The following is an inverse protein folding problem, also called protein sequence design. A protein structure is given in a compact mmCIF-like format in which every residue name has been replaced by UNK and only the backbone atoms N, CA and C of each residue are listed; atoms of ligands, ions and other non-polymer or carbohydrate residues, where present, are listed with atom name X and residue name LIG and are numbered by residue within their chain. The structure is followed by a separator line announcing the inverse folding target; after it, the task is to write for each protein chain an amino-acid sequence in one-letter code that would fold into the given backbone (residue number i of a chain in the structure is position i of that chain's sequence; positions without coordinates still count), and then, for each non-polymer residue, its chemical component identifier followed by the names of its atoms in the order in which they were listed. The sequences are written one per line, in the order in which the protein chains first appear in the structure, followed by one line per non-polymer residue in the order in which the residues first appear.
data_IF_314752310914
#
_entry.id   IF_314752310914
#
_cell.length_a   1.000
_cell.length_b   1.000
_cell.length_c   1.000
_cell.angle_alpha   90.00
_cell.angle_beta   90.00
_cell.angle_gamma   90.00
#
_symmetry.space_group_name_H-M   'P 1'
#
loop_
_entity.id
_entity.type
_entity.pdbx_description
1 polymer ?
#
# COMPACT_ATOMS: atom_id res chain seq x y z
N UNK A 1 -36.88 -21.96 9.57
CA UNK A 1 -36.96 -22.39 7.94
C UNK A 1 -36.04 -21.28 7.52
N UNK A 2 -34.54 -21.70 7.23
CA UNK A 2 -33.69 -20.40 6.32
C UNK A 2 -34.26 -20.64 4.66
N UNK A 3 -34.88 -19.35 4.25
CA UNK A 3 -35.06 -19.40 3.25
C UNK A 3 -34.05 -19.26 2.19
N UNK A 4 -33.73 -20.33 1.45
CA UNK A 4 -32.49 -20.45 0.56
C UNK A 4 -32.80 -19.97 -0.62
N UNK A 5 -33.27 -19.24 -1.14
CA UNK A 5 -33.69 -18.12 -2.15
C UNK A 5 -33.01 -16.56 -2.33
N UNK A 6 -32.31 -16.05 -1.45
CA UNK A 6 -31.54 -15.18 -1.86
C UNK A 6 -30.34 -15.24 -2.84
N UNK A 7 -31.10 -15.69 -4.18
CA UNK A 7 -30.12 -15.31 -5.47
C UNK A 7 -29.04 -14.22 -5.28
N UNK A 8 -27.94 -14.67 -5.62
CA UNK A 8 -26.55 -13.98 -5.49
C UNK A 8 -26.22 -12.99 -7.14
N UNK A 9 -27.19 -11.80 -6.19
CA UNK A 9 -27.65 -10.89 -7.64
C UNK A 9 -26.77 -10.56 -8.74
N UNK A 10 -25.47 -10.30 -8.43
CA UNK A 10 -24.42 -9.70 -8.83
C UNK A 10 -22.68 -10.24 -8.60
N UNK A 11 -22.13 -11.19 -8.97
CA UNK A 11 -20.83 -11.28 -8.82
C UNK A 11 -20.12 -9.80 -9.76
N UNK A 12 -20.28 -8.25 -9.35
CA UNK A 12 -19.16 -7.59 -9.95
C UNK A 12 -17.91 -8.64 -10.60
N UNK A 13 -17.81 -8.48 -12.01
CA UNK A 13 -16.55 -8.60 -12.45
C UNK A 13 -15.33 -8.26 -12.09
N UNK A 14 -14.58 -8.67 -11.57
CA UNK A 14 -13.39 -7.86 -10.95
C UNK A 14 -12.82 -6.78 -12.21
N UNK A 15 -12.46 -5.53 -12.17
CA UNK A 15 -12.00 -4.67 -13.56
C UNK A 15 -10.34 -5.18 -13.61
N UNK A 16 -10.49 -6.38 -12.71
CA UNK A 16 -8.59 -6.56 -13.06
C UNK A 16 -8.74 -8.17 -13.62
N UNK A 17 -7.85 -8.49 -14.03
CA UNK A 17 -7.55 -9.82 -14.23
C UNK A 17 -6.74 -10.93 -13.27
N UNK A 18 -5.95 -9.86 -12.67
CA UNK A 18 -5.26 -10.04 -11.76
C UNK A 18 -5.13 -9.02 -10.41
N UNK A 19 -5.32 -9.32 -8.90
CA UNK A 19 -4.99 -8.43 -7.56
C UNK A 19 -3.85 -9.27 -7.12
N UNK A 20 -2.95 -8.66 -7.00
CA UNK A 20 -1.64 -8.72 -6.34
C UNK A 20 -1.81 -8.40 -4.92
N UNK A 21 -1.94 -8.41 -3.65
CA UNK A 21 -1.30 -8.12 -2.34
C UNK A 21 0.19 -8.58 -2.70
N UNK A 22 1.00 -7.45 -2.49
CA UNK A 22 2.39 -7.54 -2.16
C UNK A 22 3.00 -7.06 -0.22
N UNK A 23 3.57 -7.66 0.44
CA UNK A 23 4.15 -7.17 1.81
C UNK A 23 5.42 -7.51 1.51
N UNK A 24 6.05 -5.78 0.94
CA UNK A 24 7.22 -5.37 0.41
C UNK A 24 8.49 -5.57 1.43
N UNK A 25 8.33 -5.25 2.62
CA UNK A 25 9.20 -5.44 3.34
C UNK A 25 8.77 -5.60 4.60
N UNK A 26 9.74 -5.85 6.04
CA UNK A 26 9.13 -5.97 7.28
C UNK A 26 9.61 -5.20 8.13
N UNK A 27 10.32 -4.01 7.85
CA UNK A 27 10.81 -2.92 8.25
C UNK A 27 9.95 -1.56 8.85
N UNK A 28 9.38 -0.93 9.81
CA UNK A 28 8.83 0.17 9.99
C UNK A 28 9.42 1.34 11.07
N UNK A 29 8.81 2.43 10.72
CA UNK A 29 9.69 3.57 12.10
C UNK A 29 8.42 3.71 13.11
N UNK A 30 7.52 2.43 13.21
CA UNK A 30 6.24 2.84 13.96
C UNK A 30 6.71 1.20 14.83
N UNK A 31 6.17 0.83 16.33
CA UNK A 31 6.86 -0.19 16.98
C UNK A 31 5.53 -0.43 17.73
N UNK A 32 4.50 -0.89 16.78
CA UNK A 32 3.14 -0.19 17.27
C UNK A 32 2.80 -2.04 18.02
N UNK A 33 2.68 -2.01 19.07
CA UNK A 33 2.37 -3.30 20.10
C UNK A 33 1.14 -4.00 19.39
N UNK A 34 0.48 -3.81 18.57
CA UNK A 34 -0.45 -4.37 17.57
C UNK A 34 -0.01 -4.71 16.16
N UNK A 35 0.98 -4.67 16.37
CA UNK A 35 1.60 -4.88 14.55
C UNK A 35 2.02 -6.37 14.83
N UNK A 36 1.45 -7.73 14.01
CA UNK A 36 2.25 -8.69 13.76
C UNK A 36 3.54 -8.99 14.10
N UNK A 37 3.87 -9.69 14.64
CA UNK A 37 5.69 -9.66 14.57
C UNK A 37 6.19 -9.76 13.27
N UNK A 38 5.88 -10.39 12.96
CA UNK A 38 6.07 -11.13 10.94
C UNK A 38 6.83 -9.43 10.08
N UNK A 39 5.52 -8.71 10.71
CA UNK A 39 5.61 -7.32 9.80
C UNK A 39 6.57 -6.35 10.59
N UNK A 40 6.83 -6.56 11.27
CA UNK A 40 8.20 -5.71 11.65
C UNK A 40 9.25 -6.05 13.00
N UNK A 41 9.76 -7.03 11.95
CA UNK A 41 10.56 -7.80 12.48
C UNK A 41 12.38 -7.02 12.41
N UNK A 42 12.18 -6.12 11.63
CA UNK A 42 13.44 -5.24 11.42
C UNK A 42 14.47 -6.04 10.50
N UNK A 43 14.39 -7.35 10.34
CA UNK A 43 15.12 -7.81 9.49
C UNK A 43 15.09 -7.22 7.44
N UNK A 44 16.58 -6.45 7.29
CA UNK A 44 16.61 -6.16 6.63
C UNK A 44 16.39 -6.92 5.15
N UNK A 45 16.14 -7.97 5.16
CA UNK A 45 16.30 -8.80 3.40
C UNK A 45 15.00 -7.99 2.57
N UNK A 46 15.50 -7.00 1.63
CA UNK A 46 15.64 -6.82 0.63
C UNK A 46 15.71 -7.77 -0.75
N UNK A 47 14.89 -7.85 -1.35
CA UNK A 47 14.69 -8.80 -2.43
C UNK A 47 15.69 -8.15 -3.17
N UNK A 48 16.55 -8.86 -4.20
CA UNK A 48 17.23 -8.57 -4.99
C UNK A 48 15.97 -8.17 -6.35
N UNK A 49 16.71 -6.43 -6.60
CA UNK A 49 15.59 -6.16 -7.30
C UNK A 49 15.47 -6.96 -9.13
N UNK A 50 16.64 -7.09 -9.39
CA UNK A 50 17.02 -7.81 -10.76
C UNK A 50 16.04 -9.17 -10.92
N UNK A 51 16.06 -9.56 -9.92
CA UNK A 51 15.10 -11.10 -9.97
C UNK A 51 13.72 -10.24 -9.78
N UNK A 52 13.37 -9.31 -9.02
CA UNK A 52 11.55 -8.95 -8.65
C UNK A 52 11.62 -7.90 -9.84
N UNK A 53 12.51 -7.19 -10.31
CA UNK A 53 11.64 -6.82 -12.02
C UNK A 53 11.38 -7.88 -13.10
N UNK A 54 12.47 -8.77 -13.07
CA UNK A 54 11.97 -9.69 -13.82
C UNK A 54 11.03 -10.84 -13.91
N UNK A 55 10.67 -10.68 -12.81
CA UNK A 55 9.15 -11.35 -11.98
C UNK A 55 7.96 -10.41 -12.28
N UNK A 56 8.16 -9.17 -12.44
CA UNK A 56 7.15 -8.45 -12.24
C UNK A 56 6.90 -7.81 -13.92
N UNK A 57 7.75 -7.94 -15.03
CA UNK A 57 7.80 -7.46 -16.16
C UNK A 57 6.96 -9.14 -16.73
N UNK A 58 7.26 -10.66 -15.75
CA UNK A 58 6.48 -11.80 -16.49
C UNK A 58 5.38 -11.35 -16.08
N UNK A 59 4.67 -10.88 -15.10
CA UNK A 59 3.35 -10.91 -14.66
C UNK A 59 2.57 -10.01 -15.57
N UNK A 60 3.52 -9.01 -15.97
CA UNK A 60 2.93 -7.50 -16.64
C UNK A 60 2.10 -8.20 -18.04
N UNK A 61 3.58 -8.94 -18.97
CA UNK A 61 3.42 -9.48 -19.78
C UNK A 61 2.52 -11.01 -20.17
N UNK A 62 1.75 -11.47 -18.87
CA UNK A 62 1.09 -12.48 -18.73
C UNK A 62 -0.38 -11.89 -18.75
N UNK A 63 -0.75 -11.04 -17.86
CA UNK A 63 -1.83 -10.59 -17.60
C UNK A 63 -2.33 -8.93 -18.13
N UNK A 64 -3.50 -8.58 -18.87
CA UNK A 64 -3.91 -7.36 -19.47
C UNK A 64 -3.92 -6.45 -18.76
N UNK A 65 -4.52 -6.64 -17.22
CA UNK A 65 -4.83 -5.73 -16.01
C UNK A 65 -4.49 -5.97 -14.74
N UNK A 66 -3.37 -5.55 -14.08
CA UNK A 66 -3.17 -6.08 -13.27
C UNK A 66 -3.37 -5.03 -11.81
N UNK A 67 -4.14 -5.12 -10.42
CA UNK A 67 -3.98 -4.45 -9.72
C UNK A 67 -2.92 -4.76 -8.33
N UNK A 68 -2.25 -3.76 -8.32
CA UNK A 68 -1.15 -4.14 -6.89
C UNK A 68 -1.13 -3.42 -5.79
N UNK A 69 -1.75 -3.98 -4.73
CA UNK A 69 -1.49 -3.11 -3.37
C UNK A 69 -0.78 -3.90 -2.51
N UNK A 70 0.33 -2.58 -2.01
CA UNK A 70 1.54 -2.94 -1.42
C UNK A 70 1.29 -2.32 -0.27
N UNK A 71 1.98 -3.57 0.66
CA UNK A 71 1.75 -2.74 2.12
C UNK A 71 3.33 -3.70 2.69
N UNK A 72 3.71 -3.55 3.75
CA UNK A 72 4.47 -4.11 4.72
C UNK A 72 4.70 -3.83 6.10
N UNK A 73 5.67 -3.35 6.67
CA UNK A 73 6.03 -2.82 7.94
C UNK A 73 6.03 -1.18 7.42
N UNK A 74 7.01 -0.37 6.94
CA UNK A 74 6.46 0.48 6.12
C UNK A 74 6.55 0.72 4.61
N UNK A 75 6.18 0.09 4.02
CA UNK A 75 6.54 0.36 2.43
C UNK A 75 7.71 1.25 1.61
N UNK A 76 7.40 2.74 2.51
CA UNK A 76 8.13 3.46 1.79
C UNK A 76 9.66 3.56 2.12
N UNK A 77 10.06 2.90 2.86
CA UNK A 77 11.52 2.59 3.58
C UNK A 77 11.90 1.44 2.27
N UNK A 78 11.04 1.03 1.50
CA UNK A 78 11.81 0.07 0.21
C UNK A 78 12.51 0.81 -0.33
N UNK A 79 14.13 0.75 -0.90
CA UNK A 79 14.71 1.76 -1.99
C UNK A 79 14.64 1.77 -3.25
N UNK A 80 13.64 0.40 -3.28
CA UNK A 80 13.13 -0.09 -4.98
C UNK A 80 11.81 0.50 -4.91
N UNK A 81 10.42 0.98 -4.32
CA UNK A 81 9.40 0.90 -4.03
C UNK A 81 9.22 1.85 -5.40
N UNK A 82 9.75 3.05 -5.40
CA UNK A 82 9.44 4.40 -6.75
C UNK A 82 9.66 3.80 -7.85
N UNK A 83 10.70 2.54 -8.11
CA UNK A 83 11.15 1.82 -9.51
C UNK A 83 9.80 0.76 -10.05
N UNK A 84 9.50 0.17 -8.86
CA UNK A 84 7.96 -0.99 -8.73
C UNK A 84 6.86 -0.18 -9.05
N UNK A 85 6.58 0.72 -8.20
CA UNK A 85 5.33 1.42 -8.85
C UNK A 85 5.23 2.20 -10.51
N UNK A 86 6.32 2.52 -10.95
CA UNK A 86 6.57 3.62 -12.13
C UNK A 86 6.88 2.42 -13.29
N UNK A 87 7.10 1.20 -12.55
CA UNK A 87 7.05 -0.26 -13.86
C UNK A 87 5.61 -0.47 -14.40
N UNK A 88 5.09 -0.73 -12.74
CA UNK A 88 3.62 -1.26 -12.79
C UNK A 88 2.34 -0.08 -13.92
N UNK A 89 2.75 1.30 -13.50
CA UNK A 89 2.33 2.28 -14.30
C UNK A 89 2.29 2.05 -15.60
N UNK A 90 3.72 2.56 -15.94
CA UNK A 90 4.08 2.83 -17.37
C UNK A 90 3.22 1.80 -18.67
N UNK A 91 3.22 0.52 -17.86
CA UNK A 91 2.46 -0.83 -18.30
C UNK A 91 1.10 -0.47 -18.39
N UNK A 92 0.45 0.43 -17.69
CA UNK A 92 -1.13 1.10 -17.74
C UNK A 92 -1.64 0.21 -16.33
N UNK A 93 -1.03 -0.47 -15.61
CA UNK A 93 -1.91 -1.22 -14.45
C UNK A 93 -2.36 0.01 -13.11
N UNK A 94 -2.68 -0.51 -12.61
CA UNK A 94 -2.92 0.28 -10.97
C UNK A 94 -2.08 -0.39 -9.60
N UNK A 95 -1.94 1.02 -9.21
CA UNK A 95 -1.03 0.37 -8.20
C UNK A 95 -1.58 1.16 -6.30
N UNK A 96 -1.42 0.28 -5.59
CA UNK A 96 -2.10 1.19 -4.41
C UNK A 96 -0.97 0.91 -3.52
N UNK A 97 -0.91 1.78 -2.45
CA UNK A 97 -0.04 1.47 -1.01
C UNK A 97 -0.47 1.56 -0.07
N UNK A 98 -0.47 1.15 1.34
CA UNK A 98 -0.63 1.37 2.37
C UNK A 98 0.43 2.39 3.45
N UNK A 99 0.34 3.34 3.69
CA UNK A 99 2.36 3.71 4.60
C UNK A 99 1.21 4.48 5.83
N UNK A 100 2.35 4.60 6.56
CA UNK A 100 1.96 5.33 7.56
C UNK A 100 2.60 7.05 7.60
N UNK A 101 3.06 7.39 6.69
CA UNK A 101 3.28 8.60 6.22
C UNK A 101 4.44 9.39 6.72
N UNK A 102 5.38 8.27 7.23
CA UNK A 102 6.44 9.06 7.59
C UNK A 102 7.47 9.70 6.77
N UNK A 103 7.29 9.82 5.56
CA UNK A 103 8.33 9.78 4.96
C UNK A 103 8.19 11.42 4.65
N UNK A 104 9.12 12.22 3.27
CA UNK A 104 8.76 13.71 3.72
C UNK A 104 7.66 13.71 2.57
N UNK A 105 7.40 14.70 2.65
CA UNK A 105 6.16 15.64 1.10
C UNK A 105 6.97 15.12 0.59
N UNK A 106 7.65 15.93 -0.15
CA UNK A 106 8.26 15.92 -1.20
C UNK A 106 8.63 14.53 -1.72
N UNK A 107 8.57 13.30 -0.94
CA UNK A 107 8.42 12.17 -1.28
C UNK A 107 7.21 11.35 -1.68
N UNK A 108 6.57 11.96 -0.68
CA UNK A 108 4.98 11.59 -1.25
C UNK A 108 4.60 11.91 -2.59
N UNK A 109 4.58 13.16 -2.64
CA UNK A 109 4.52 14.22 -3.75
C UNK A 109 4.81 13.46 -5.11
N UNK A 110 6.18 12.72 -4.97
CA UNK A 110 6.85 12.30 -6.19
C UNK A 110 5.69 10.77 -6.42
N UNK A 111 5.85 9.97 -5.23
CA UNK A 111 5.19 8.56 -5.82
C UNK A 111 4.08 8.92 -6.14
N UNK A 112 3.27 9.98 -5.54
CA UNK A 112 2.06 9.79 -5.77
C UNK A 112 1.22 9.88 -7.00
N UNK A 113 2.04 10.45 -7.76
CA UNK A 113 1.88 10.54 -9.60
C UNK A 113 1.66 9.39 -10.54
N UNK A 114 1.70 8.04 -9.65
CA UNK A 114 2.05 6.92 -9.61
C UNK A 114 0.96 5.76 -9.56
N UNK A 115 0.65 6.62 -7.95
CA UNK A 115 -0.31 5.68 -7.29
C UNK A 115 -1.95 5.92 -8.03
N UNK A 116 -2.88 4.88 -8.18
CA UNK A 116 -4.06 4.57 -8.44
C UNK A 116 -4.74 5.07 -6.53
N UNK A 117 -4.15 5.25 -5.42
CA UNK A 117 -4.83 5.56 -3.98
C UNK A 117 -3.60 4.86 -3.37
N UNK A 118 -3.83 5.72 -2.25
CA UNK A 118 -2.87 6.15 -1.40
C UNK A 118 -3.28 5.88 0.18
N UNK A 119 -3.23 4.97 0.60
CA UNK A 119 -3.87 4.87 2.20
C UNK A 119 -2.93 5.62 3.35
N UNK A 120 -3.03 6.11 3.85
CA UNK A 120 -2.52 6.66 5.11
C UNK A 120 -3.22 6.01 6.19
N UNK A 121 -2.24 5.14 7.14
CA UNK A 121 -2.69 4.28 8.14
C UNK A 121 -1.80 5.13 9.42
N UNK A 122 -2.82 6.10 9.74
CA UNK A 122 -2.97 7.09 10.82
C UNK A 122 -2.82 5.89 12.50
N UNK A 123 -1.84 6.43 13.29
CA UNK A 123 -1.33 5.50 14.72
C UNK A 123 -1.32 7.00 15.58
N UNK A 124 -2.45 7.11 16.63
CA UNK A 124 -2.51 7.84 17.31
C UNK A 124 -1.04 7.62 18.00
N UNK A 125 -0.76 7.20 18.38
CA UNK A 125 0.79 6.87 19.48
C UNK A 125 2.33 7.51 19.11
N UNK A 126 2.16 7.52 17.75
CA UNK A 126 3.17 7.79 16.62
C UNK A 126 3.29 9.38 16.03
N UNK A 127 1.59 9.84 15.28
CA UNK A 127 1.79 9.85 14.24
C UNK A 127 1.39 11.81 14.89
N UNK A 128 1.92 12.93 14.16
CA UNK A 128 1.52 14.46 14.51
C UNK A 128 0.26 14.01 13.39
N UNK A 129 -1.15 14.67 13.91
CA UNK A 129 -1.75 15.49 12.82
C UNK A 129 -1.79 16.27 11.30
N UNK A 130 -0.51 17.24 11.68
CA UNK A 130 0.03 18.20 11.22
C UNK A 130 0.87 17.94 9.99
N UNK A 131 1.58 16.67 9.96
CA UNK A 131 2.52 16.11 9.40
C UNK A 131 1.70 15.09 8.35
N UNK A 132 0.49 14.37 8.89
CA UNK A 132 -0.29 13.93 8.08
C UNK A 132 -1.20 14.57 7.20
N UNK A 133 -1.56 15.84 7.75
CA UNK A 133 -2.12 16.49 6.74
C UNK A 133 -1.59 17.20 5.72
N UNK A 134 -0.32 17.57 5.71
CA UNK A 134 0.82 18.14 4.60
C UNK A 134 1.37 16.70 3.66
N UNK A 135 1.02 15.39 4.42
CA UNK A 135 1.27 14.48 3.73
C UNK A 135 -0.29 14.01 2.52
N UNK A 136 -0.88 14.16 3.03
CA UNK A 136 -2.37 13.97 2.24
C UNK A 136 -2.59 15.24 1.54
N UNK A 137 -2.29 16.67 1.80
CA UNK A 137 -2.25 17.56 0.63
C UNK A 137 -1.24 17.29 -0.34
N UNK A 138 0.39 16.84 -0.18
CA UNK A 138 1.00 16.42 -0.88
C UNK A 138 0.57 15.21 -1.97
N UNK A 139 -0.24 14.40 -1.81
CA UNK A 139 -1.01 13.56 -2.87
C UNK A 139 -1.83 13.97 -3.72
N UNK A 140 -1.82 15.13 -4.24
CA UNK A 140 -2.54 15.44 -4.83
C UNK A 140 -3.08 15.05 -6.39
N UNK A 141 -2.77 14.24 -6.98
CA UNK A 141 -2.98 13.03 -8.38
C UNK A 141 -3.19 11.80 -7.87
N UNK A 142 -3.56 11.29 -6.36
CA UNK A 142 -3.99 9.75 -6.61
C UNK A 142 -5.47 9.88 -5.23
N UNK A 143 -6.17 8.64 -4.95
CA UNK A 143 -7.04 8.71 -4.38
C UNK A 143 -6.67 8.72 -2.90
N UNK A 144 -7.21 9.52 -2.00
CA UNK A 144 -5.91 9.47 -0.73
C UNK A 144 -7.69 8.83 0.04
N UNK A 145 -6.94 7.68 1.11
CA UNK A 145 -7.85 7.59 2.40
C UNK A 145 -7.02 7.50 3.57
N UNK A 146 -7.58 7.60 4.98
CA UNK A 146 -7.03 7.59 6.15
C UNK A 146 -7.90 6.48 6.79
N UNK A 147 -7.24 5.79 7.05
CA UNK A 147 -7.13 4.22 7.91
C UNK A 147 -6.71 4.54 9.44
N UNK A 148 -8.02 5.44 10.70
CA UNK A 148 -7.61 5.49 11.69
C UNK A 148 -7.38 3.86 12.17
N UNK A 149 -6.47 4.20 13.16
CA UNK A 149 -5.67 2.80 13.97
C UNK A 149 -6.30 2.98 15.58
N UNK A 150 -7.36 2.26 15.93
CA UNK A 150 -7.99 2.57 16.71
C UNK A 150 -7.58 1.50 18.32
N UNK A 151 -7.32 2.30 18.69
CA UNK A 151 -6.22 1.99 20.43
C UNK A 151 -6.91 2.54 21.32
N UNK A 152 -7.74 1.58 22.60
CA UNK A 152 -8.17 2.56 23.28
C UNK A 152 -7.91 3.23 24.28
N UNK A 153 -6.41 3.11 24.62
CA UNK A 153 -5.27 4.02 25.34
C UNK A 153 -5.35 5.46 24.80
N UNK A 154 -5.65 5.71 22.98
CA UNK A 154 -5.17 6.90 22.52
C UNK A 154 -6.04 7.50 22.48
N UNK A 155 -7.88 7.47 22.77
CA UNK A 155 -8.81 7.96 22.62
C UNK A 155 -9.60 8.12 23.82
N UNK A 156 -9.24 8.99 24.53
CA UNK A 156 -9.95 10.04 25.55
C UNK A 156 -10.64 11.25 24.92
#
# INVERSE_FOLDING_TARGET
MWNSSKKVIQIRQAQHSLQLTWVINNICTNHCSYCPSDLNSGSNHHYDWGHTKTFIERLIKRYPKIHVSISGGEPTLSPFLPELIELFYNAGHTVGITSNGARSVRYIREISKYLSYLVFSWHPQYDDPKLLEKAVTAAENTHVAIRVMMDSRYWD
#
